data_IF_921881073761
#
_entry.id   IF_921881073761
#
_cell.length_a   1.000
_cell.length_b   1.000
_cell.length_c   1.000
_cell.angle_alpha   90.00
_cell.angle_beta   90.00
_cell.angle_gamma   90.00
#
_symmetry.space_group_name_H-M   'P 1'
#
loop_
_entity.id
_entity.type
_entity.pdbx_description
1 polymer ?
#
# COMPACT_ATOMS: atom_id res chain seq x y z
N UNK A 1 15.80 -13.98 25.40
CA UNK A 1 14.37 -14.42 24.59
C UNK A 1 13.56 -13.46 24.96
N UNK A 2 13.50 -12.39 25.83
CA UNK A 2 12.47 -11.46 26.35
C UNK A 2 12.65 -10.39 25.30
N UNK A 3 14.60 -10.11 24.84
CA UNK A 3 14.62 -8.80 24.18
C UNK A 3 13.73 -8.77 23.04
N UNK A 4 13.83 -10.16 22.13
CA UNK A 4 13.66 -10.43 20.81
C UNK A 4 11.53 -10.08 20.89
N UNK A 5 11.49 -10.86 21.56
CA UNK A 5 9.91 -10.51 21.81
C UNK A 5 9.76 -8.71 22.52
N UNK A 6 10.03 -8.04 22.64
CA UNK A 6 10.01 -6.61 23.05
C UNK A 6 10.38 -6.17 21.88
N UNK A 7 11.71 -6.87 21.10
CA UNK A 7 11.74 -5.82 19.67
C UNK A 7 10.65 -6.21 18.57
N UNK A 8 10.16 -7.54 18.74
CA UNK A 8 8.87 -8.05 17.68
C UNK A 8 7.41 -7.65 18.34
N UNK A 9 7.29 -7.01 19.34
CA UNK A 9 6.34 -6.03 19.86
C UNK A 9 6.28 -4.68 19.21
N UNK A 10 7.36 -4.18 19.76
CA UNK A 10 7.19 -2.53 19.06
C UNK A 10 8.06 -2.49 17.53
N UNK A 11 7.98 -3.44 16.77
CA UNK A 11 8.12 -3.33 15.60
C UNK A 11 6.73 -3.60 14.38
N UNK A 12 5.87 -4.22 15.57
CA UNK A 12 4.38 -4.73 14.88
C UNK A 12 3.12 -3.61 15.04
N UNK A 13 2.38 -3.94 14.68
CA UNK A 13 1.17 -2.84 14.73
C UNK A 13 1.23 -2.14 16.15
N UNK A 14 1.08 -3.12 16.81
CA UNK A 14 1.03 -2.35 18.18
C UNK A 14 1.99 -1.37 18.73
N UNK A 15 3.26 -1.42 17.96
CA UNK A 15 4.12 -0.05 17.84
C UNK A 15 3.85 0.54 16.87
N UNK A 16 3.24 0.57 15.63
CA UNK A 16 2.70 1.46 14.84
C UNK A 16 1.99 2.53 15.01
N UNK A 17 2.75 3.70 14.75
CA UNK A 17 1.94 4.99 15.37
C UNK A 17 1.66 5.79 14.36
N UNK A 18 1.26 5.19 12.77
CA UNK A 18 0.80 5.23 11.81
C UNK A 18 -1.30 5.59 12.35
N UNK A 19 -2.14 6.73 11.62
CA UNK A 19 -3.23 6.78 12.15
C UNK A 19 -4.17 5.78 11.13
N UNK A 20 -3.71 5.19 10.03
CA UNK A 20 -4.56 4.21 9.48
C UNK A 20 -3.28 2.27 8.80
N UNK A 21 -3.77 1.56 9.38
CA UNK A 21 -3.48 0.44 8.71
C UNK A 21 -4.16 -0.29 7.55
N UNK A 22 -3.18 -0.27 6.21
CA UNK A 22 -3.72 -0.80 4.96
C UNK A 22 -3.50 -2.35 4.32
N UNK A 23 -4.36 -3.69 4.77
CA UNK A 23 -3.52 -4.44 4.49
C UNK A 23 -4.97 -5.80 3.09
N UNK A 24 -4.14 -6.03 2.73
CA UNK A 24 -5.14 -7.01 1.33
C UNK A 24 -5.22 -8.50 1.91
N UNK A 25 -6.16 -8.57 1.79
CA UNK A 25 -6.07 -10.24 1.88
C UNK A 25 -6.71 -10.85 0.09
N UNK A 26 -5.86 -11.59 -0.72
CA UNK A 26 -6.12 -12.00 -1.87
C UNK A 26 -6.61 -13.29 -1.82
N UNK A 27 -7.65 -13.52 -2.93
CA UNK A 27 -8.18 -14.47 -2.92
C UNK A 27 -9.22 -14.61 -3.96
N UNK A 28 -10.41 -15.11 -4.04
CA UNK A 28 -11.23 -15.44 -5.08
C UNK A 28 -11.91 -14.21 -4.70
N UNK A 29 -12.32 -13.60 -3.70
CA UNK A 29 -12.82 -12.16 -3.58
C UNK A 29 -12.01 -11.75 -2.93
N UNK A 30 -10.93 -10.76 -3.62
CA UNK A 30 -9.42 -10.19 -2.74
C UNK A 30 -10.65 -8.63 -2.19
N UNK A 31 -10.35 -8.57 -1.31
CA UNK A 31 -10.62 -7.02 -0.13
C UNK A 31 -9.16 -6.33 0.21
N UNK A 32 -9.39 -5.24 0.15
CA UNK A 32 -8.19 -4.21 0.49
C UNK A 32 -9.34 -3.69 1.87
N UNK A 33 -8.52 -3.88 2.82
CA UNK A 33 -9.26 -2.87 3.88
C UNK A 33 -7.98 -1.99 4.62
N UNK A 34 -8.79 -1.04 4.96
CA UNK A 34 -8.38 0.16 5.65
C UNK A 34 -9.20 0.80 7.00
N UNK A 35 -8.02 0.15 7.87
CA UNK A 35 -8.48 0.38 9.50
C UNK A 35 -7.48 1.61 10.00
N UNK A 36 -8.94 2.41 10.44
CA UNK A 36 -8.69 4.13 10.89
C UNK A 36 -8.42 3.40 12.43
N UNK A 37 -6.78 3.70 13.71
CA UNK A 37 -6.87 3.57 14.94
C UNK A 37 -7.23 4.40 16.00
N UNK A 38 -8.03 5.03 15.21
CA UNK A 38 -9.07 6.02 15.86
C UNK A 38 -10.72 5.54 16.15
N UNK A 39 -10.62 4.50 14.93
CA UNK A 39 -11.70 4.12 14.53
C UNK A 39 -12.84 4.92 14.67
N UNK A 40 -13.10 5.93 13.89
CA UNK A 40 -13.75 7.03 12.75
C UNK A 40 -14.26 6.72 11.55
N UNK A 41 -12.93 6.18 11.16
CA UNK A 41 -14.29 5.35 9.45
C UNK A 41 -13.07 4.38 8.95
N UNK A 42 -13.65 2.86 8.91
CA UNK A 42 -12.94 1.88 8.25
C UNK A 42 -13.25 1.64 6.83
N UNK A 43 -12.54 1.51 5.87
CA UNK A 43 -13.18 1.06 4.32
C UNK A 43 -12.87 0.12 3.84
N UNK A 44 -13.38 -0.80 2.78
CA UNK A 44 -13.29 -2.17 2.54
C UNK A 44 -13.41 -1.73 1.13
N UNK A 45 -12.44 -2.51 0.23
CA UNK A 45 -12.51 -2.76 -1.28
C UNK A 45 -12.40 -3.82 -1.64
N UNK A 46 -13.42 -4.50 -3.14
CA UNK A 46 -13.47 -5.12 -3.62
C UNK A 46 -13.08 -5.51 -4.94
N UNK A 47 -11.88 -6.79 -5.47
CA UNK A 47 -11.52 -6.53 -6.51
C UNK A 47 -12.06 -8.03 -7.12
N UNK A 48 -12.88 -8.14 -8.52
CA UNK A 48 -12.99 -8.96 -8.86
C UNK A 48 -12.04 -10.08 -9.52
N UNK A 49 -11.91 -11.16 -9.75
CA UNK A 49 -11.20 -12.19 -10.16
C UNK A 49 -10.67 -11.67 -11.93
N UNK A 50 -11.32 -11.05 -12.94
CA UNK A 50 -11.28 -10.93 -13.99
C UNK A 50 -10.76 -9.26 -14.27
N UNK A 51 -10.80 -8.79 -13.33
CA UNK A 51 -10.32 -7.19 -13.41
C UNK A 51 -8.61 -7.13 -13.63
N UNK A 52 -8.03 -6.01 -14.62
CA UNK A 52 -6.99 -6.37 -15.08
C UNK A 52 -6.43 -4.93 -14.15
N UNK A 53 -5.38 -5.36 -13.67
CA UNK A 53 -4.33 -4.61 -12.82
C UNK A 53 -3.25 -3.85 -13.39
N UNK A 54 -2.20 -2.72 -13.10
CA UNK A 54 -1.10 -2.68 -13.21
C UNK A 54 -0.58 -3.14 -11.79
N UNK A 55 0.77 -4.26 -12.90
CA UNK A 55 1.40 -5.11 -11.96
C UNK A 55 2.98 -4.51 -12.07
N UNK A 56 3.39 -3.92 -10.87
CA UNK A 56 5.01 -3.12 -10.44
C UNK A 56 6.50 -4.05 -10.86
N UNK A 57 7.03 -3.84 -11.36
CA UNK A 57 8.76 -4.42 -11.98
C UNK A 57 8.59 -4.86 -13.48
N UNK A 58 7.66 -3.97 -14.36
CA UNK A 58 7.80 -4.92 -15.73
C UNK A 58 7.03 -5.69 -15.89
N UNK A 59 6.40 -6.19 -15.17
CA UNK A 59 5.03 -7.50 -15.34
C UNK A 59 3.67 -6.53 -16.30
N UNK A 60 3.92 -5.40 -16.17
CA UNK A 60 2.59 -4.95 -17.11
C UNK A 60 0.52 -5.23 -16.60
N UNK A 61 0.44 -5.22 -17.50
CA UNK A 61 -1.28 -5.49 -16.67
C UNK A 61 -1.48 -7.13 -16.40
N UNK A 62 -2.23 -7.69 -15.28
CA UNK A 62 -2.42 -8.94 -15.31
C UNK A 62 -3.67 -8.99 -14.62
N UNK A 63 -4.86 -9.68 -14.68
CA UNK A 63 -5.92 -10.29 -13.84
C UNK A 63 -5.69 -10.30 -12.75
N UNK A 64 -6.36 -10.04 -11.41
CA UNK A 64 -6.28 -9.70 -10.12
C UNK A 64 -6.47 -11.04 -10.09
N UNK A 65 -7.02 -12.28 -10.43
CA UNK A 65 -7.27 -13.86 -9.94
C UNK A 65 -5.95 -14.13 -10.40
N UNK A 66 -4.78 -14.13 -11.08
CA UNK A 66 -3.85 -14.45 -11.13
C UNK A 66 -2.56 -14.28 -11.10
N UNK A 67 -2.72 -12.99 -9.72
CA UNK A 67 -1.44 -12.20 -9.41
C UNK A 67 -1.24 -12.99 -8.14
N UNK A 68 -2.00 -13.96 -7.25
CA UNK A 68 -0.97 -15.04 -6.43
C UNK A 68 -0.24 -16.20 -7.43
N UNK A 69 -0.78 -16.72 -8.49
CA UNK A 69 -0.34 -17.42 -9.14
C UNK A 69 1.16 -16.72 -9.83
N UNK A 70 1.79 -15.67 -10.43
CA UNK A 70 2.22 -14.92 -10.90
C UNK A 70 3.36 -14.47 -9.66
N UNK A 71 3.04 -14.16 -8.42
CA UNK A 71 3.70 -13.50 -7.28
C UNK A 71 4.44 -15.31 -6.50
N UNK A 72 3.89 -16.20 -6.65
CA UNK A 72 4.56 -17.34 -6.47
C UNK A 72 5.69 -17.86 -7.74
N UNK A 73 5.03 -17.69 -8.64
CA UNK A 73 5.85 -18.38 -9.80
C UNK A 73 7.44 -17.85 -9.57
N UNK A 74 7.55 -16.09 -9.28
CA UNK A 74 8.41 -15.23 -9.04
C UNK A 74 9.37 -15.08 -7.60
N UNK A 75 8.71 -16.20 -6.80
CA UNK A 75 8.94 -15.93 -5.80
C UNK A 75 9.09 -14.49 -4.91
N UNK A 76 7.93 -13.84 -5.23
CA UNK A 76 7.95 -12.68 -5.11
C UNK A 76 6.87 -12.33 -4.17
N UNK A 77 5.49 -13.18 -3.27
CA UNK A 77 4.92 -12.14 -2.52
C UNK A 77 4.40 -11.05 -2.52
N UNK A 78 5.74 -10.09 -2.37
CA UNK A 78 5.30 -8.60 -1.98
C UNK A 78 4.74 -7.67 -3.10
N UNK A 79 4.80 -8.45 -4.59
CA UNK A 79 3.66 -8.00 -5.62
C UNK A 79 2.35 -7.82 -5.23
N UNK A 80 2.14 -8.66 -4.33
CA UNK A 80 0.66 -8.20 -3.70
C UNK A 80 0.33 -7.20 -3.18
N UNK A 81 1.29 -6.56 -2.19
CA UNK A 81 1.52 -5.39 -1.45
C UNK A 81 1.46 -4.14 -2.58
N UNK A 82 2.90 -4.31 -3.27
CA UNK A 82 3.17 -3.02 -4.45
C UNK A 82 1.58 -3.23 -5.35
N UNK A 83 1.22 -4.03 -5.95
CA UNK A 83 -0.20 -3.89 -6.72
C UNK A 83 -1.23 -2.94 -6.54
N UNK A 84 -1.51 -3.37 -4.68
CA UNK A 84 -2.50 -3.28 -4.42
C UNK A 84 -2.41 -1.93 -3.94
N UNK A 85 -1.01 -1.20 -3.41
CA UNK A 85 -0.52 -0.14 -3.28
C UNK A 85 -0.61 1.09 -4.50
N UNK A 86 -0.70 0.60 -5.39
CA UNK A 86 -0.87 1.29 -6.59
C UNK A 86 -2.18 1.82 -6.48
N UNK A 87 -2.78 0.59 -6.80
CA UNK A 87 -4.03 0.68 -7.17
C UNK A 87 -5.04 1.67 -6.37
N UNK A 88 -4.53 1.50 -4.84
CA UNK A 88 -5.55 2.22 -3.80
C UNK A 88 -4.63 4.04 -3.45
N UNK A 89 -3.67 4.21 -4.18
CA UNK A 89 -2.80 5.32 -3.48
C UNK A 89 -2.63 5.06 -2.56
N UNK A 90 -2.20 4.24 -1.55
CA UNK A 90 -1.62 4.09 -0.56
C UNK A 90 -1.17 2.69 0.03
N UNK A 91 -0.29 3.11 1.58
CA UNK A 91 0.73 2.32 1.59
C UNK A 91 -0.11 1.08 2.29
N UNK A 92 -0.26 -0.19 1.52
CA UNK A 92 -0.14 -1.34 1.64
C UNK A 92 0.70 -2.10 2.51
N UNK A 93 0.89 -1.99 3.64
CA UNK A 93 1.87 -2.58 4.52
C UNK A 93 1.85 -4.19 5.04
N UNK A 94 0.49 -5.13 4.87
CA UNK A 94 0.31 -6.22 5.06
C UNK A 94 -0.42 -6.69 4.03
N UNK A 95 -0.15 -8.56 3.74
CA UNK A 95 -0.61 -9.10 3.04
C UNK A 95 -0.90 -10.41 3.39
N UNK A 96 -2.17 -11.00 2.86
CA UNK A 96 -2.31 -12.41 2.88
C UNK A 96 -2.71 -13.22 1.63
N UNK A 97 -2.53 -14.37 1.46
CA UNK A 97 -2.82 -15.27 0.36
C UNK A 97 -3.07 -16.35 0.67
N UNK A 98 -3.95 -17.34 -0.38
CA UNK A 98 -3.28 -18.91 0.05
C UNK A 98 -2.22 -19.77 -0.43
N UNK A 99 -2.40 -20.46 0.19
CA UNK A 99 -1.18 -21.15 -0.35
C UNK A 99 -1.39 -22.44 -1.28
N UNK A 100 -2.20 -21.74 -2.54
CA UNK A 100 -3.02 -22.30 -3.22
C UNK A 100 -1.97 -21.87 -4.55
N UNK A 101 -1.50 -22.71 -5.58
CA UNK A 101 -1.63 -21.85 -6.93
C UNK A 101 -3.10 -21.56 -7.95
N UNK A 102 -4.10 -21.48 -7.58
CA UNK A 102 -5.18 -21.49 -7.81
C UNK A 102 -5.55 -20.18 -8.86
N UNK A 103 -5.98 -20.35 -9.88
CA UNK A 103 -5.95 -19.02 -10.29
C UNK A 103 -7.90 -18.50 -10.56
N UNK A 104 -8.33 -17.34 -9.92
CA UNK A 104 -9.54 -17.07 -10.19
C UNK A 104 -9.88 -16.46 -11.36
N UNK A 105 -11.48 -16.57 -11.14
CA UNK A 105 -12.04 -16.20 -12.22
C UNK A 105 -13.55 -15.69 -12.04
N UNK A 106 -14.03 -14.62 -12.68
CA UNK A 106 -15.34 -14.02 -12.19
C UNK A 106 -15.73 -12.67 -11.92
N UNK A 107 -16.76 -12.23 -12.54
CA UNK A 107 -16.98 -10.93 -12.30
C UNK A 107 -17.48 -9.94 -11.44
N UNK A 108 -18.29 -11.54 -10.35
CA UNK A 108 -18.74 -11.31 -9.50
C UNK A 108 -17.90 -10.12 -8.59
N UNK A 109 -18.41 -9.30 -7.62
CA UNK A 109 -18.31 -8.29 -6.86
C UNK A 109 -18.93 -8.36 -5.76
N UNK A 110 -18.84 -8.32 -4.31
CA UNK A 110 -19.53 -7.96 -3.14
C UNK A 110 -19.99 -7.00 -3.07
N UNK A 111 -21.13 -6.83 -2.99
CA UNK A 111 -22.39 -5.62 -2.75
C UNK A 111 -22.09 -5.12 -1.20
N UNK A 112 -21.89 -5.71 -0.29
CA UNK A 112 -22.14 -5.19 1.12
C UNK A 112 -20.42 -5.50 1.32
N UNK A 113 -19.95 -4.47 2.64
CA UNK A 113 -18.84 -4.85 3.23
C UNK A 113 -18.90 -6.41 4.34
N UNK A 114 -17.83 -6.64 4.13
CA UNK A 114 -17.62 -8.39 4.85
C UNK A 114 -16.29 -8.08 5.79
N UNK A 115 -16.33 -8.28 6.96
CA UNK A 115 -15.32 -8.51 7.98
C UNK A 115 -14.56 -9.72 7.78
N UNK A 116 -13.04 -9.70 7.75
CA UNK A 116 -12.23 -10.59 7.34
C UNK A 116 -12.56 -12.43 8.64
N UNK A 117 -12.61 -13.50 8.27
CA UNK A 117 -12.86 -14.23 9.35
C UNK A 117 -11.31 -14.68 9.83
N UNK A 118 -11.96 -14.58 11.20
CA UNK A 118 -10.87 -14.45 12.30
C UNK A 118 -9.67 -16.28 12.22
N UNK A 119 -10.28 -17.03 11.68
CA UNK A 119 -9.10 -17.80 11.34
C UNK A 119 -8.18 -17.55 9.80
N UNK A 120 -8.72 -16.35 8.98
CA UNK A 120 -7.75 -16.52 8.07
C UNK A 120 -6.72 -15.37 8.77
N UNK A 121 -7.29 -14.22 9.54
CA UNK A 121 -6.49 -13.23 9.87
C UNK A 121 -5.47 -13.71 10.88
N UNK A 122 -5.33 -14.81 11.67
CA UNK A 122 -4.49 -15.75 12.34
C UNK A 122 -3.55 -16.70 11.28
N UNK A 123 -3.92 -17.55 10.72
CA UNK A 123 -3.56 -18.81 9.78
C UNK A 123 -3.52 -18.33 8.72
N UNK A 124 -3.90 -17.56 7.78
CA UNK A 124 -3.48 -17.41 6.38
C UNK A 124 -1.93 -17.05 6.32
N UNK A 125 -1.47 -17.43 5.02
CA UNK A 125 -0.07 -17.24 4.54
C UNK A 125 0.05 -16.10 4.34
N UNK A 126 1.02 -14.96 4.65
CA UNK A 126 1.27 -13.59 4.17
C UNK A 126 2.51 -13.11 4.96
N UNK A 127 3.24 -11.67 4.73
CA UNK A 127 3.68 -10.93 5.57
C UNK A 127 3.48 -10.81 7.06
N UNK A 128 2.55 -10.68 7.50
CA UNK A 128 1.85 -10.31 9.01
C UNK A 128 2.48 -11.20 9.96
N UNK A 129 3.64 -10.55 10.84
CA UNK A 129 4.10 -10.94 12.19
C UNK A 129 3.19 -11.59 13.05
N UNK A 130 3.23 -12.36 14.10
CA UNK A 130 2.70 -12.80 15.18
C UNK A 130 1.57 -11.55 15.68
N UNK A 131 2.56 -10.64 15.79
CA UNK A 131 2.19 -10.17 16.93
C UNK A 131 0.81 -8.67 16.16
N UNK A 132 1.56 -8.84 14.93
CA UNK A 132 0.62 -8.29 13.65
C UNK A 132 -0.72 -8.68 13.30
N UNK A 133 -0.52 -10.05 13.65
CA UNK A 133 -2.33 -11.17 13.77
C UNK A 133 -3.24 -10.87 14.91
N UNK A 134 -2.74 -10.90 15.49
CA UNK A 134 -2.89 -11.08 17.01
C UNK A 134 -4.14 -9.51 17.05
N UNK A 135 -2.61 -8.33 16.79
CA UNK A 135 -3.16 -7.02 16.99
C UNK A 135 -4.77 -7.16 15.68
N UNK A 136 -4.39 -7.73 14.67
CA UNK A 136 -5.40 -7.56 13.60
C UNK A 136 -7.08 -8.10 14.28
N UNK A 137 -6.55 -9.42 14.55
CA UNK A 137 -7.33 -10.37 15.16
C UNK A 137 -8.36 -9.55 16.15
N UNK A 138 -8.03 -8.75 17.19
CA UNK A 138 -8.46 -8.06 18.17
C UNK A 138 -9.04 -7.10 18.12
N UNK A 139 -8.74 -5.86 16.95
CA UNK A 139 -9.14 -4.84 16.34
C UNK A 139 -10.60 -5.61 15.24
N UNK A 140 -10.42 -7.08 15.05
CA UNK A 140 -11.98 -7.18 14.24
C UNK A 140 -12.54 -7.95 15.38
N UNK A 141 -12.66 -7.94 16.77
CA UNK A 141 -13.08 -9.08 17.95
C UNK A 141 -14.68 -8.32 17.96
N UNK A 142 -14.89 -6.70 18.40
CA UNK A 142 -15.86 -6.06 17.94
C UNK A 142 -16.37 -5.28 17.09
N UNK A 143 -16.17 -5.77 15.87
CA UNK A 143 -16.57 -5.03 14.36
C UNK A 143 -17.19 -5.79 13.67
N UNK A 144 -18.27 -4.98 13.51
CA UNK A 144 -19.41 -5.32 12.27
C UNK A 144 -19.23 -5.26 10.95
N UNK A 145 -19.49 -5.62 9.89
CA UNK A 145 -19.88 -5.27 8.95
C UNK A 145 -20.00 -3.61 8.38
N UNK A 146 -21.32 -3.60 9.50
CA UNK A 146 -21.81 -2.09 9.05
C UNK A 146 -20.68 -0.88 9.44
N UNK A 147 -19.52 -1.18 10.37
CA UNK A 147 -18.56 -0.35 10.54
C UNK A 147 -17.26 -0.13 9.21
N UNK A 148 -17.87 -0.68 8.36
CA UNK A 148 -16.84 -0.44 7.32
C UNK A 148 -17.72 0.00 5.84
N UNK A 149 -17.16 0.84 5.49
CA UNK A 149 -18.18 1.72 4.37
C UNK A 149 -17.11 1.09 2.93
N UNK A 150 -18.43 0.50 2.17
CA UNK A 150 -17.75 -0.06 0.88
C UNK A 150 -16.91 1.57 0.05
N UNK A 151 -15.59 1.00 -0.47
CA UNK A 151 -15.29 1.65 -1.58
C UNK A 151 -15.61 1.27 -2.79
N UNK A 152 -15.86 1.90 -4.41
CA UNK A 152 -16.30 1.78 -5.62
C UNK A 152 -15.12 2.37 -6.24
N UNK A 153 -15.03 1.57 -7.56
CA UNK A 153 -13.81 2.28 -8.31
C UNK A 153 -14.69 2.04 -9.44
N UNK A 154 -15.83 1.61 -9.32
CA UNK A 154 -17.11 1.78 -10.80
C UNK A 154 -17.60 2.83 -10.63
N UNK A 155 -18.06 3.67 -11.81
CA UNK A 155 -19.21 4.80 -11.92
C UNK A 155 -20.30 3.59 -12.10
N UNK A 156 -21.76 4.17 -11.40
CA UNK A 156 -22.69 3.22 -11.46
C UNK A 156 -23.62 2.96 -13.02
N UNK A 157 -22.67 3.52 -13.94
CA UNK A 157 -23.65 3.45 -15.21
C UNK A 157 -22.50 2.31 -16.19
N UNK A 158 -21.13 1.78 -15.90
CA UNK A 158 -20.39 1.12 -16.40
C UNK A 158 -21.13 -0.16 -16.66
N UNK A 159 -21.48 -1.11 -17.71
CA UNK A 159 -21.75 -2.49 -17.49
C UNK A 159 -20.23 -3.53 -17.85
N UNK A 160 -20.28 -3.78 -17.25
CA UNK A 160 -18.55 -5.24 -16.55
C UNK A 160 -18.74 -5.31 -18.15
N UNK A 161 -17.66 -5.33 -19.13
CA UNK A 161 -17.28 -5.41 -20.34
C UNK A 161 -16.08 -7.01 -19.90
N UNK A 162 -15.98 -7.77 -20.66
CA UNK A 162 -15.09 -8.61 -20.46
C UNK A 162 -13.17 -8.53 -20.69
N UNK A 163 -13.31 -6.60 -20.25
CA UNK A 163 -11.51 -6.52 -20.82
C UNK A 163 -11.81 -5.14 -19.48
N UNK A 164 -12.18 -5.45 -18.58
CA UNK A 164 -12.26 -4.25 -17.58
C UNK A 164 -10.57 -3.99 -17.22
N UNK A 165 -10.19 -2.97 -17.13
CA UNK A 165 -8.93 -2.33 -16.63
C UNK A 165 -9.61 -1.45 -15.48
N UNK A 166 -8.44 -1.64 -14.32
CA UNK A 166 -8.79 -0.62 -13.04
C UNK A 166 -8.53 0.47 -13.87
N UNK A 167 -9.43 1.84 -13.36
CA UNK A 167 -8.88 3.00 -13.95
C UNK A 167 -8.86 3.87 -12.63
N UNK A 168 -7.20 3.59 -12.64
CA UNK A 168 -6.63 4.36 -10.92
C UNK A 168 -7.51 5.95 -11.17
N UNK A 169 -7.34 6.61 -12.56
CA UNK A 169 -7.77 7.94 -12.38
C UNK A 169 -9.50 7.90 -11.87
N UNK A 170 -10.14 7.50 -12.27
CA UNK A 170 -11.73 7.59 -11.47
C UNK A 170 -11.10 7.27 -10.09
N UNK A 171 -10.35 5.84 -9.35
CA UNK A 171 -10.31 5.78 -8.17
C UNK A 171 -10.10 6.62 -7.55
N UNK A 172 -8.62 7.37 -8.07
CA UNK A 172 -8.78 8.85 -7.17
C UNK A 172 -8.96 9.73 -7.32
N UNK A 173 -9.90 10.69 -8.02
CA UNK A 173 -11.00 11.52 -8.11
C UNK A 173 -12.09 11.42 -7.06
N UNK A 174 -12.49 9.99 -6.96
CA UNK A 174 -13.44 9.42 -5.69
C UNK A 174 -12.95 9.14 -4.59
N UNK A 175 -12.10 8.70 -4.11
CA UNK A 175 -11.49 8.58 -2.73
C UNK A 175 -10.20 9.85 -2.04
N UNK A 176 -10.13 10.70 -3.32
CA UNK A 176 -9.16 11.51 -2.52
C UNK A 176 -9.43 12.25 -1.31
N UNK A 177 -8.64 11.68 -0.48
CA UNK A 177 -8.94 12.10 1.42
C UNK A 177 -9.05 11.35 2.15
N UNK A 178 -9.89 9.83 1.53
CA UNK A 178 -10.33 9.00 2.32
C UNK A 178 -9.52 8.52 3.28
N UNK A 179 -8.30 8.03 2.50
CA UNK A 179 -6.72 7.04 3.08
C UNK A 179 -5.74 7.74 3.69
N UNK A 180 -5.91 9.27 3.62
CA UNK A 180 -5.53 10.35 4.17
C UNK A 180 -5.04 9.67 5.52
N UNK A 181 -3.74 9.76 5.77
CA UNK A 181 -2.95 9.59 7.30
C UNK A 181 -2.85 11.17 8.14
N UNK A 182 -3.47 11.50 8.94
CA UNK A 182 -3.75 12.85 9.31
C UNK A 182 -2.14 13.00 9.62
N UNK A 183 -1.31 11.99 10.49
CA UNK A 183 0.10 12.26 10.82
C UNK A 183 0.69 13.31 9.77
N UNK A 184 0.74 12.42 8.64
CA UNK A 184 1.54 13.39 7.32
C UNK A 184 1.54 14.85 6.80
N UNK A 185 -0.02 14.58 6.98
CA UNK A 185 -1.12 16.22 7.32
C UNK A 185 -0.52 17.15 8.30
N UNK A 186 -0.55 16.96 9.30
CA UNK A 186 0.04 17.61 10.61
C UNK A 186 1.29 18.05 10.54
N UNK A 187 2.42 16.64 10.29
CA UNK A 187 3.40 17.46 9.52
C UNK A 187 3.97 18.36 8.77
N UNK A 188 3.07 18.02 7.96
CA UNK A 188 3.34 19.25 6.67
C UNK A 188 4.47 19.41 5.91
N UNK A 189 5.33 18.08 5.61
CA UNK A 189 6.42 18.34 4.81
C UNK A 189 6.34 17.98 3.38
N UNK A 190 7.22 19.13 2.98
CA UNK A 190 7.32 19.06 1.53
C UNK A 190 8.54 18.33 0.67
N UNK A 191 8.07 17.25 -0.03
CA UNK A 191 8.99 16.21 -0.83
C UNK A 191 9.34 16.83 -1.85
N UNK A 192 10.38 16.67 -2.28
CA UNK A 192 11.03 16.37 -4.19
C UNK A 192 11.05 14.80 -4.01
N UNK A 193 10.77 14.19 -5.21
CA UNK A 193 11.26 13.23 -5.56
C UNK A 193 12.20 13.39 -6.56
N UNK A 194 13.12 12.79 -6.67
CA UNK A 194 14.89 12.20 -7.86
C UNK A 194 14.38 10.94 -8.20
N UNK A 195 13.94 11.12 -9.35
CA UNK A 195 14.34 9.48 -10.63
C UNK A 195 15.55 10.02 -11.26
N UNK A 196 16.58 8.68 -11.53
CA UNK A 196 17.66 8.39 -11.89
C UNK A 196 16.87 8.61 -14.24
N UNK A 197 16.24 7.56 -14.35
CA UNK A 197 15.89 7.31 -15.87
C UNK A 197 14.23 7.29 -16.13
N UNK A 198 13.57 6.98 -15.22
CA UNK A 198 11.99 6.70 -15.58
C UNK A 198 10.84 7.89 -14.46
N UNK A 199 10.96 8.93 -15.74
CA UNK A 199 9.80 10.20 -14.76
C UNK A 199 8.65 9.37 -14.46
N UNK A 200 8.06 8.28 -15.27
CA UNK A 200 6.76 7.85 -14.80
C UNK A 200 6.67 6.96 -13.99
N UNK A 201 7.51 6.50 -13.35
CA UNK A 201 8.03 5.76 -12.39
C UNK A 201 7.54 6.75 -10.92
N UNK A 202 8.63 8.04 -11.34
CA UNK A 202 8.33 9.31 -10.16
C UNK A 202 7.25 9.48 -9.83
N UNK A 203 6.41 10.07 -10.76
CA UNK A 203 5.24 10.40 -10.98
C UNK A 203 3.73 9.34 -10.07
N UNK A 204 4.23 7.89 -10.94
CA UNK A 204 3.67 7.10 -9.77
C UNK A 204 3.78 6.86 -8.31
N UNK A 205 5.32 7.08 -7.79
CA UNK A 205 5.35 6.91 -6.63
C UNK A 205 5.04 8.45 -5.76
N UNK A 206 5.06 9.51 -6.46
CA UNK A 206 4.71 10.69 -6.03
C UNK A 206 2.83 10.61 -5.72
N UNK A 207 2.00 10.20 -6.83
CA UNK A 207 1.08 9.67 -6.36
C UNK A 207 0.59 8.74 -5.52
N UNK A 208 1.27 7.67 -5.24
CA UNK A 208 0.96 7.36 -4.15
C UNK A 208 1.19 7.61 -3.11
N UNK A 209 2.64 8.80 -2.77
CA UNK A 209 2.96 9.85 -1.67
C UNK A 209 1.54 10.65 -1.20
N UNK A 210 0.91 11.18 -2.25
CA UNK A 210 -0.26 12.17 -2.49
C UNK A 210 -1.66 11.12 -1.87
N UNK A 211 -1.06 10.02 -2.28
CA UNK A 211 -2.97 9.06 -1.25
C UNK A 211 -2.45 9.12 -0.59
N UNK A 212 -1.79 9.14 0.53
CA UNK A 212 -1.44 8.86 2.02
C UNK A 212 -1.79 10.62 2.71
N UNK A 213 -2.10 11.12 1.89
CA UNK A 213 -1.74 12.26 2.41
C UNK A 213 -0.04 13.21 2.42
N UNK A 214 0.77 12.75 2.24
CA UNK A 214 1.90 12.96 1.67
C UNK A 214 2.22 14.50 1.06
N UNK A 215 2.64 15.70 1.13
CA UNK A 215 2.60 16.44 -0.11
C UNK A 215 4.16 16.52 -0.96
N UNK A 216 3.92 16.46 -2.03
CA UNK A 216 5.05 16.09 -3.25
C UNK A 216 4.80 17.42 -3.78
N UNK A 217 5.79 18.04 -3.83
CA UNK A 217 6.09 19.76 -4.20
C UNK A 217 6.75 19.56 -5.97
N UNK A 218 7.74 18.62 -5.72
CA UNK A 218 9.03 18.47 -7.36
C UNK A 218 9.03 17.21 -7.45
N UNK A 219 9.12 17.08 -8.75
CA UNK A 219 9.81 16.02 -9.39
C UNK A 219 10.70 16.48 -10.49
N UNK A 220 12.02 15.99 -10.18
CA UNK A 220 13.23 16.26 -10.42
C UNK A 220 14.52 15.23 -11.14
N UNK A 221 14.77 15.13 -12.31
CA UNK A 221 16.04 14.06 -12.20
C UNK A 221 17.66 14.15 -11.21
N UNK A 222 17.69 13.34 -10.71
CA UNK A 222 18.73 13.14 -9.47
C UNK A 222 19.92 13.49 -11.19
N UNK A 223 20.84 14.50 -10.83
CA UNK A 223 22.15 14.51 -11.25
C UNK A 223 23.01 13.69 -10.94
N UNK A 224 22.86 13.48 -9.63
CA UNK A 224 24.39 12.47 -9.19
C UNK A 224 23.98 11.28 -9.71
N UNK A 225 23.04 10.47 -9.83
CA UNK A 225 22.75 9.11 -10.63
C UNK A 225 22.89 8.48 -9.70
N UNK A 226 22.13 8.42 -8.30
CA UNK A 226 22.80 7.68 -6.81
C UNK A 226 21.76 6.29 -7.58
N UNK A 227 22.62 5.39 -7.23
CA UNK A 227 22.02 3.71 -7.36
C UNK A 227 21.24 3.29 -6.41
N UNK A 228 21.22 4.05 -5.46
CA UNK A 228 20.61 3.40 -4.30
C UNK A 228 19.45 4.15 -3.82
N UNK A 229 18.64 3.25 -3.17
CA UNK A 229 16.99 4.23 -3.23
C UNK A 229 17.05 5.48 -1.64
N UNK A 230 16.88 5.82 -1.60
CA UNK A 230 17.49 7.17 0.04
C UNK A 230 16.20 7.90 0.02
N UNK A 231 15.86 8.42 1.14
CA UNK A 231 15.29 9.36 2.02
C UNK A 231 15.97 10.12 2.87
N UNK A 232 16.25 11.64 2.68
CA UNK A 232 17.26 12.27 2.91
C UNK A 232 15.73 13.92 3.87
N UNK A 233 16.89 14.19 4.84
CA UNK A 233 15.99 15.18 5.94
C UNK A 233 16.92 15.51 6.38
N UNK A 234 17.09 16.93 6.83
CA UNK A 234 18.21 18.10 7.08
C UNK A 234 17.65 17.83 8.65
N UNK A 235 17.63 16.86 9.48
CA UNK A 235 17.16 17.14 10.44
C UNK A 235 18.13 15.65 11.88
N UNK A 236 18.07 15.95 12.61
CA UNK A 236 18.82 15.09 13.72
C UNK A 236 17.78 13.84 13.96
N UNK A 237 16.56 14.56 14.10
CA UNK A 237 15.60 13.66 14.45
C UNK A 237 14.73 13.81 13.38
N UNK A 238 14.44 12.62 12.61
CA UNK A 238 13.79 12.41 11.57
C UNK A 238 12.43 12.16 11.43
N UNK A 239 11.77 13.39 10.88
CA UNK A 239 9.96 13.14 10.89
C UNK A 239 9.58 11.79 10.52
N UNK A 240 8.10 11.19 11.30
CA UNK A 240 7.62 10.46 10.77
C UNK A 240 7.27 10.27 9.43
N UNK A 241 6.88 11.33 8.52
CA UNK A 241 6.85 11.09 6.83
C UNK A 241 8.00 10.51 6.42
N UNK A 242 9.09 10.94 6.88
CA UNK A 242 10.49 10.22 6.22
C UNK A 242 10.64 8.67 6.88
N UNK A 243 10.61 8.52 8.40
CA UNK A 243 10.75 7.45 8.79
C UNK A 243 9.55 6.40 7.60
N UNK A 244 8.16 6.66 7.59
CA UNK A 244 7.35 5.93 6.88
C UNK A 244 7.79 5.46 5.40
N UNK A 245 8.26 6.82 4.78
CA UNK A 245 8.65 6.83 3.44
C UNK A 245 9.87 5.47 3.25
N UNK A 246 10.84 5.65 3.98
CA UNK A 246 11.96 5.03 4.29
C UNK A 246 11.66 3.40 4.52
N UNK A 247 10.71 3.02 5.47
CA UNK A 247 10.50 1.57 5.75
C UNK A 247 9.46 1.29 4.41
N UNK A 248 8.81 1.93 4.14
CA UNK A 248 7.53 1.42 3.06
C UNK A 248 8.46 1.04 1.31
N UNK A 249 9.05 1.71 1.62
CA UNK A 249 10.05 1.78 0.26
C UNK A 249 11.48 0.74 0.03
N UNK A 250 11.52 0.54 1.87
CA UNK A 250 12.68 -0.20 1.86
C UNK A 250 14.52 0.21 1.74
N UNK A 251 14.43 1.84 1.75
CA UNK A 251 14.93 3.03 1.56
C UNK A 251 16.15 3.26 2.49
N UNK A 252 17.19 3.65 2.73
CA UNK A 252 18.05 4.39 3.68
C UNK A 252 17.55 5.28 3.98
N UNK A 253 17.61 5.79 5.19
CA UNK A 253 17.05 6.78 5.65
C UNK A 253 18.63 7.71 6.40
N UNK A 254 18.23 9.05 5.97
CA UNK A 254 20.00 9.64 6.20
C UNK A 254 19.77 10.91 6.44
N UNK A 255 20.21 11.37 7.62
CA UNK A 255 20.72 13.05 7.61
C UNK A 255 21.42 13.67 6.47
N UNK A 256 20.96 14.91 6.04
CA UNK A 256 21.65 15.61 4.78
C UNK A 256 20.72 17.11 4.56
N UNK A 257 21.39 17.99 3.64
CA UNK A 257 21.36 19.44 2.95
C UNK A 257 19.95 18.79 2.35
N UNK A 258 18.83 19.56 2.08
CA UNK A 258 17.98 19.18 1.31
C UNK A 258 17.08 20.39 0.50
N UNK A 259 18.02 21.39 1.35
CA UNK A 259 17.13 22.94 0.44
C UNK A 259 16.38 23.45 0.54
N UNK A 260 15.59 23.66 -0.48
CA UNK A 260 14.58 24.29 -0.08
C UNK A 260 13.11 23.35 0.64
N UNK A 261 13.38 22.13 0.19
CA UNK A 261 12.16 21.10 0.79
C UNK A 261 12.98 20.51 1.94
N UNK A 262 11.41 20.03 2.79
CA UNK A 262 12.27 18.98 3.74
C UNK A 262 12.32 17.99 4.31
N UNK A 263 12.36 17.30 2.62
CA UNK A 263 12.90 15.76 2.52
C UNK A 263 13.04 15.79 1.05
N UNK A 264 13.96 14.99 0.30
CA UNK A 264 14.03 14.56 -0.87
C UNK A 264 14.25 13.33 -0.59
N UNK A 265 13.44 12.57 -1.63
CA UNK A 265 13.44 11.08 -2.08
C UNK A 265 14.17 10.58 -3.33
N UNK A 266 14.85 9.72 -2.92
CA UNK A 266 15.74 9.67 -4.30
C UNK A 266 15.46 8.21 -4.48
N UNK A 267 14.72 7.53 -5.47
CA UNK A 267 14.45 6.70 -6.50
C UNK A 267 15.31 5.58 -6.29
N UNK A 268 16.42 5.73 -6.87
CA UNK A 268 17.48 4.85 -7.33
C UNK A 268 17.66 3.98 -8.08
N UNK A 269 17.98 2.37 -7.51
CA UNK A 269 17.43 1.27 -7.80
C UNK A 269 15.61 1.12 -7.49
N UNK A 270 14.92 1.69 -6.82
CA UNK A 270 13.59 1.37 -6.82
C UNK A 270 13.14 1.77 -7.80
N UNK A 271 13.46 2.56 -9.19
CA UNK A 271 12.57 2.91 -10.47
C UNK A 271 12.54 1.17 -10.83
N UNK A 272 13.30 0.27 -10.66
CA UNK A 272 12.90 -0.84 -11.35
C UNK A 272 11.77 -1.75 -10.70
N UNK A 273 12.14 -1.48 -9.54
CA UNK A 273 10.77 -2.42 -8.70
C UNK A 273 9.89 -2.17 -9.02
N UNK A 274 9.14 -0.24 -9.57
CA UNK A 274 7.82 0.37 -9.69
C UNK A 274 7.73 0.86 -10.82
N UNK A 275 8.29 0.29 -11.54
CA UNK A 275 8.05 0.13 -13.25
C UNK A 275 7.08 -0.51 -13.68
N UNK A 276 6.31 -0.12 -14.39
CA UNK A 276 4.96 -0.69 -15.10
C UNK A 276 5.07 -0.79 -16.78
#
# INVERSE_FOLDING_TARGET
MLYKLVFLYTHSLFGYRGDRVNFVMYGPQTAFYSLDKQDTRNYVMYFYPDLKMQVPGGYGNYRTGSLGKLAKLDNKPELLAKTFSIATTSFVTIYYYPNTEDVYYGTDIQSKPQIPAMKDLLLMPGNAGIFDRIYLALTFIDKHDDDFKLMSYHSETEKIHKDVFFEEDSFIKNSIGLLFQKQYRDEQKNIQVQYTKNYKVAERVSTLLEGNGIRVNDITLDMNRSPACKVIEDSVVHSRTAEDIARFFNCTLTQGKTDVYDIIFVLGSLEKEWEI
#
